data_IF_263681877344
#
_entry.id   IF_263681877344
#
_cell.length_a   1.000
_cell.length_b   1.000
_cell.length_c   1.000
_cell.angle_alpha   90.00
_cell.angle_beta   90.00
_cell.angle_gamma   90.00
#
_symmetry.space_group_name_H-M   'P 1'
#
loop_
_entity.id
_entity.type
_entity.pdbx_description
1 polymer ?
#
# COMPACT_ATOMS: atom_id res chain seq x y z
N UNK A 1 3.44 -20.74 -13.49
CA UNK A 1 4.10 -19.46 -13.16
C UNK A 1 5.21 -18.90 -13.73
N UNK A 2 6.03 -19.10 -14.69
CA UNK A 2 7.00 -18.35 -15.15
C UNK A 2 6.90 -18.10 -16.51
N UNK A 3 5.80 -18.73 -17.32
CA UNK A 3 5.27 -17.77 -18.45
C UNK A 3 4.37 -16.57 -17.68
N UNK A 4 3.54 -16.78 -17.30
CA UNK A 4 2.60 -15.57 -16.71
C UNK A 4 3.37 -14.35 -16.10
N UNK A 5 4.68 -14.86 -15.18
CA UNK A 5 5.49 -13.38 -14.95
C UNK A 5 6.20 -12.98 -16.28
N UNK A 6 6.34 -13.57 -17.29
CA UNK A 6 7.19 -13.39 -18.42
C UNK A 6 6.47 -12.05 -19.09
N UNK A 7 5.11 -12.39 -19.21
CA UNK A 7 3.85 -11.93 -19.59
C UNK A 7 3.89 -10.83 -19.31
N UNK A 8 3.94 -10.71 -17.55
CA UNK A 8 3.60 -9.51 -16.38
C UNK A 8 4.62 -8.13 -17.04
N UNK A 9 6.04 -9.09 -17.42
CA UNK A 9 6.87 -8.28 -17.52
C UNK A 9 6.49 -7.30 -18.79
N UNK A 10 5.98 -8.57 -19.73
CA UNK A 10 5.95 -7.81 -21.28
C UNK A 10 4.51 -6.91 -21.03
N UNK A 11 3.80 -6.99 -20.39
CA UNK A 11 2.55 -5.87 -20.06
C UNK A 11 3.50 -4.59 -19.56
N UNK A 12 4.36 -4.93 -18.69
CA UNK A 12 4.96 -3.51 -17.91
C UNK A 12 5.61 -2.77 -18.93
N UNK A 13 6.33 -3.22 -19.80
CA UNK A 13 7.15 -3.15 -21.34
C UNK A 13 6.03 -2.28 -21.78
N UNK A 14 5.23 -2.55 -22.44
CA UNK A 14 4.11 -2.12 -23.49
C UNK A 14 3.15 -1.00 -22.49
N UNK A 15 3.32 -0.47 -21.38
CA UNK A 15 2.71 0.56 -20.78
C UNK A 15 1.56 0.32 -20.21
N UNK A 16 0.73 -1.04 -20.27
CA UNK A 16 -0.48 -1.60 -19.59
C UNK A 16 -1.00 -0.98 -18.11
N UNK A 17 0.34 -0.91 -17.36
CA UNK A 17 0.06 -0.31 -15.92
C UNK A 17 0.69 0.77 -15.82
N UNK A 18 -0.76 1.53 -15.97
CA UNK A 18 -0.31 3.32 -15.73
C UNK A 18 -0.24 3.23 -14.47
N UNK A 19 0.56 4.49 -14.07
CA UNK A 19 0.92 5.35 -12.67
C UNK A 19 0.11 6.30 -12.27
N UNK A 20 -1.73 6.63 -13.03
CA UNK A 20 -2.23 7.74 -12.61
C UNK A 20 -3.57 7.00 -12.67
N UNK A 21 -4.95 7.79 -11.49
CA UNK A 21 -6.02 7.07 -11.73
C UNK A 21 -6.82 8.36 -12.58
N UNK A 22 -6.44 8.79 -13.59
CA UNK A 22 -6.95 10.05 -14.59
C UNK A 22 -6.04 9.07 -16.13
N UNK A 23 -6.95 8.56 -16.88
CA UNK A 23 -6.97 7.65 -17.97
C UNK A 23 -7.69 8.35 -18.85
N UNK A 24 -7.09 8.89 -20.14
CA UNK A 24 -7.55 8.94 -21.08
C UNK A 24 -8.64 7.53 -21.81
N UNK A 25 -9.69 7.60 -22.77
CA UNK A 25 -10.36 6.38 -22.93
C UNK A 25 -9.50 5.53 -23.46
N UNK A 26 -8.65 5.76 -24.61
CA UNK A 26 -7.53 5.24 -25.40
C UNK A 26 -6.87 4.56 -24.54
N UNK A 27 -6.17 4.86 -23.66
CA UNK A 27 -5.30 4.58 -22.26
C UNK A 27 -5.49 3.37 -22.36
N UNK A 28 -5.06 1.65 -22.40
CA UNK A 28 -5.41 0.57 -21.94
C UNK A 28 -4.52 0.13 -20.37
N UNK A 29 -5.50 -0.39 -19.70
CA UNK A 29 -5.19 -0.57 -18.39
C UNK A 29 -5.49 -1.79 -18.13
N UNK A 30 -4.63 -2.69 -17.52
CA UNK A 30 -4.57 -3.92 -17.26
C UNK A 30 -5.65 -4.22 -15.84
N UNK A 31 -5.46 -3.02 -15.13
CA UNK A 31 -5.73 -3.65 -13.57
C UNK A 31 -7.36 -2.94 -13.65
N UNK A 32 -7.86 -1.87 -14.58
CA UNK A 32 -9.39 -1.51 -15.04
C UNK A 32 -10.17 -2.62 -15.50
N UNK A 33 -9.28 -3.42 -16.47
CA UNK A 33 -10.19 -4.35 -17.21
C UNK A 33 -10.16 -5.78 -16.61
N UNK A 34 -9.26 -6.18 -15.83
CA UNK A 34 -9.03 -7.29 -15.15
C UNK A 34 -9.77 -7.33 -13.68
N UNK A 35 -9.71 -6.35 -12.65
CA UNK A 35 -9.89 -6.18 -11.45
C UNK A 35 -11.59 -7.08 -11.36
N UNK A 36 -12.76 -6.64 -12.07
CA UNK A 36 -13.89 -7.20 -11.55
C UNK A 36 -14.23 -8.93 -11.78
N UNK A 37 -12.91 -9.54 -12.65
CA UNK A 37 -13.09 -11.20 -12.60
C UNK A 37 -12.13 -11.12 -11.41
N UNK A 38 -10.61 -10.88 -11.08
CA UNK A 38 -9.94 -10.96 -10.01
C UNK A 38 -10.75 -10.86 -8.85
N UNK A 39 -11.52 -9.84 -8.67
CA UNK A 39 -12.16 -9.91 -7.49
C UNK A 39 -13.50 -10.91 -7.34
N UNK A 40 -14.06 -11.51 -8.33
CA UNK A 40 -15.06 -12.54 -8.46
C UNK A 40 -14.78 -13.65 -7.73
N UNK A 41 -13.08 -14.03 -8.82
CA UNK A 41 -12.23 -15.18 -8.12
C UNK A 41 -11.82 -15.13 -6.89
N UNK A 42 -11.77 -14.53 -6.02
CA UNK A 42 -11.61 -14.04 -4.75
C UNK A 42 -12.53 -14.69 -3.92
N UNK A 43 -13.94 -14.37 -4.08
CA UNK A 43 -15.14 -14.18 -3.30
C UNK A 43 -15.16 -16.07 -3.59
N UNK A 44 -14.97 -16.71 -4.44
CA UNK A 44 -14.69 -18.61 -4.62
C UNK A 44 -13.97 -19.06 -4.27
N UNK A 45 -13.02 -18.89 -4.57
CA UNK A 45 -11.51 -20.14 -4.36
C UNK A 45 -10.88 -20.01 -3.12
N UNK A 46 -10.78 -20.82 -2.45
CA UNK A 46 -9.99 -20.87 -0.90
C UNK A 46 -8.78 -20.92 -0.74
N UNK A 47 -8.42 -19.60 -1.51
CA UNK A 47 -6.82 -19.41 -1.01
C UNK A 47 -5.75 -19.67 -2.74
N UNK A 48 -5.93 -20.62 -3.56
CA UNK A 48 -5.00 -21.03 -4.64
C UNK A 48 -4.90 -20.06 -5.54
N UNK A 49 -5.99 -18.98 -5.53
CA UNK A 49 -5.63 -18.07 -6.82
C UNK A 49 -4.90 -16.83 -5.82
N UNK A 50 -4.82 -16.57 -4.70
CA UNK A 50 -3.88 -15.56 -3.74
C UNK A 50 -2.82 -16.20 -4.10
N UNK A 51 -2.54 -17.11 -3.65
CA UNK A 51 -0.82 -18.02 -3.65
C UNK A 51 -0.58 -17.55 -5.23
N UNK A 52 -1.63 -18.27 -6.05
CA UNK A 52 -0.93 -18.14 -7.49
C UNK A 52 -0.35 -16.70 -7.94
N UNK A 53 -1.40 -15.30 -7.79
CA UNK A 53 -0.64 -13.83 -7.63
C UNK A 53 0.07 -13.58 -6.50
N UNK A 54 0.21 -14.13 -5.40
CA UNK A 54 1.57 -13.94 -4.44
C UNK A 54 2.97 -14.31 -5.16
N UNK A 55 2.77 -15.68 -5.88
CA UNK A 55 4.00 -16.57 -6.75
C UNK A 55 4.38 -15.81 -7.86
N UNK A 56 3.41 -15.43 -8.02
CA UNK A 56 3.72 -14.75 -9.76
C UNK A 56 4.46 -12.78 -9.22
N UNK A 57 4.33 -12.46 -8.63
CA UNK A 57 4.55 -11.26 -7.99
C UNK A 57 6.11 -10.90 -7.54
N UNK A 58 6.17 -12.14 -6.59
CA UNK A 58 7.12 -12.32 -5.82
C UNK A 58 8.44 -13.01 -6.75
N UNK A 59 7.96 -13.83 -7.80
CA UNK A 59 8.48 -14.23 -8.96
C UNK A 59 9.06 -12.80 -10.24
N UNK A 60 8.63 -12.27 -10.28
CA UNK A 60 9.35 -10.75 -10.92
C UNK A 60 10.66 -10.33 -10.89
N UNK A 61 11.06 -10.26 -11.80
CA UNK A 61 12.94 -10.07 -11.52
C UNK A 61 13.11 -8.69 -11.17
N UNK A 62 12.45 -7.83 -11.83
CA UNK A 62 12.57 -6.75 -11.54
C UNK A 62 11.33 -6.28 -10.61
N UNK A 63 12.69 -5.33 -9.37
CA UNK A 63 11.86 -4.27 -8.51
C UNK A 63 10.88 -3.16 -9.20
N UNK A 64 11.47 -2.60 -10.54
CA UNK A 64 10.53 -1.63 -10.95
C UNK A 64 9.70 -1.71 -11.65
N UNK A 65 9.44 -3.19 -12.22
CA UNK A 65 7.88 -4.05 -12.68
C UNK A 65 7.14 -4.21 -11.47
N UNK A 66 7.30 -4.96 -10.48
CA UNK A 66 7.08 -4.72 -8.94
C UNK A 66 6.22 -3.31 -9.08
N UNK A 67 7.04 -2.57 -8.48
CA UNK A 67 6.57 -0.83 -8.14
C UNK A 67 5.42 -0.54 -9.52
N UNK A 68 5.91 -1.17 -10.20
CA UNK A 68 4.91 -0.37 -11.54
C UNK A 68 3.32 -1.03 -11.38
N UNK A 69 3.12 -2.24 -11.59
CA UNK A 69 2.18 -3.10 -10.80
C UNK A 69 1.80 -2.62 -9.92
N UNK A 70 2.14 -2.60 -8.54
CA UNK A 70 1.74 -1.94 -7.74
C UNK A 70 1.63 -0.71 -7.36
N UNK A 71 1.67 0.11 -8.01
CA UNK A 71 1.21 1.25 -7.93
C UNK A 71 -0.18 1.37 -9.20
N UNK A 72 0.31 0.68 -10.25
CA UNK A 72 -1.22 0.43 -11.21
C UNK A 72 -2.14 -0.15 -10.85
N UNK A 73 -1.88 -1.15 -9.73
CA UNK A 73 -3.16 -1.89 -8.85
C UNK A 73 -3.38 -0.50 -8.22
N UNK A 74 -3.01 0.37 -7.01
CA UNK A 74 -3.23 0.93 -6.55
C UNK A 74 -3.99 2.28 -7.00
N UNK A 75 -3.78 2.80 -7.84
CA UNK A 75 -4.60 4.30 -8.58
C UNK A 75 -5.74 3.36 -9.05
N UNK A 76 -6.06 1.33 -9.32
CA UNK A 76 -7.07 1.20 -9.83
C UNK A 76 -8.52 0.71 -8.70
N UNK A 77 -7.78 0.94 -7.27
CA UNK A 77 -8.80 0.49 -6.12
C UNK A 77 -10.00 1.31 -6.03
N UNK A 78 -10.85 1.12 -5.46
CA UNK A 78 -12.04 1.87 -5.12
C UNK A 78 -12.07 3.58 -4.52
N UNK A 79 -12.30 4.23 -4.95
CA UNK A 79 -12.23 5.58 -4.34
C UNK A 79 -13.02 5.93 -3.13
N UNK A 80 -12.39 6.31 -2.20
CA UNK A 80 -13.59 6.76 -0.91
C UNK A 80 -13.96 8.16 -1.30
N UNK A 81 -15.58 8.28 -1.15
CA UNK A 81 -15.67 9.44 -1.03
C UNK A 81 -15.61 10.63 -0.52
N UNK A 82 -14.91 10.42 0.65
CA UNK A 82 -14.30 11.28 1.32
C UNK A 82 -13.16 10.40 1.76
N UNK A 83 -11.62 10.88 1.81
CA UNK A 83 -10.51 10.36 2.15
C UNK A 83 -10.71 9.90 3.47
N UNK A 84 -11.06 10.50 4.43
CA UNK A 84 -11.02 10.67 5.70
C UNK A 84 -12.88 10.26 6.64
N UNK A 85 -13.88 9.91 5.63
CA UNK A 85 -14.90 9.48 5.94
C UNK A 85 -15.05 8.44 6.51
N UNK A 86 -15.95 8.75 8.04
CA UNK A 86 -15.70 7.47 9.04
C UNK A 86 -16.84 6.15 9.19
N UNK A 87 -17.87 6.56 7.89
CA UNK A 87 -19.07 5.66 7.80
C UNK A 87 -18.73 3.95 7.77
N UNK A 88 -19.79 3.73 7.90
CA UNK A 88 -19.62 2.03 8.38
C UNK A 88 -18.99 1.57 6.56
N UNK A 89 -19.75 2.57 5.42
CA UNK A 89 -19.64 2.25 4.21
C UNK A 89 -18.28 2.58 3.80
N UNK A 90 -17.48 3.42 4.60
CA UNK A 90 -16.37 3.88 3.96
C UNK A 90 -15.00 3.02 4.48
N UNK A 91 -15.35 2.67 5.71
CA UNK A 91 -14.37 1.55 6.41
C UNK A 91 -14.38 -0.13 6.08
N UNK A 92 -15.94 -0.23 5.10
CA UNK A 92 -16.04 -1.59 4.60
C UNK A 92 -15.19 -1.29 3.34
N UNK A 93 -14.76 -0.11 1.96
CA UNK A 93 -14.16 -0.25 1.95
C UNK A 93 -12.70 -0.74 1.69
N UNK A 94 -12.14 0.11 2.75
CA UNK A 94 -10.59 0.53 3.20
C UNK A 94 -9.99 -1.35 3.90
N UNK A 95 -11.30 -2.06 4.16
CA UNK A 95 -11.44 -3.41 4.31
C UNK A 95 -11.12 -4.52 3.02
N UNK A 96 -12.31 -4.01 1.87
CA UNK A 96 -12.18 -4.60 0.89
C UNK A 96 -11.16 -4.77 0.34
N UNK A 97 -10.72 -3.56 0.51
CA UNK A 97 -9.49 -2.99 -0.87
C UNK A 97 -8.34 -3.57 0.07
N UNK A 98 -7.99 -3.47 1.27
CA UNK A 98 -7.08 -3.98 2.07
C UNK A 98 -6.79 -5.58 1.84
N UNK A 99 -8.06 -6.26 1.91
CA UNK A 99 -8.33 -7.98 1.94
C UNK A 99 -7.61 -8.02 0.01
N UNK A 100 -7.93 -6.97 -0.80
CA UNK A 100 -7.70 -7.65 -2.05
C UNK A 100 -6.10 -7.27 -1.87
N UNK A 101 -4.99 -6.35 -1.60
CA UNK A 101 -3.58 -5.94 -1.39
C UNK A 101 -3.15 -7.64 -0.81
N UNK A 102 -4.03 -7.61 0.12
CA UNK A 102 -3.42 -9.10 0.96
C UNK A 102 -3.38 -10.38 -0.05
N UNK A 103 -4.63 -10.58 -0.71
CA UNK A 103 -4.67 -11.82 -1.67
C UNK A 103 -3.56 -11.31 -2.97
N UNK A 104 -3.75 -9.99 -3.32
CA UNK A 104 -2.64 -10.51 -4.19
C UNK A 104 -0.79 -10.31 -4.14
N UNK A 105 -0.60 -9.36 -2.98
CA UNK A 105 0.73 -9.40 -2.64
C UNK A 105 0.94 -10.04 -1.59
N UNK A 106 0.05 -10.90 -0.77
CA UNK A 106 0.32 -11.62 0.37
C UNK A 106 0.36 -10.59 1.68
N UNK A 107 0.71 -11.11 2.87
CA UNK A 107 0.79 -10.10 3.64
C UNK A 107 2.22 -9.67 3.57
N UNK A 108 2.46 -7.75 4.49
CA UNK A 108 3.52 -7.09 4.20
C UNK A 108 4.86 -7.54 5.17
N UNK A 109 5.87 -8.53 4.63
CA UNK A 109 6.83 -9.06 5.48
C UNK A 109 8.24 -8.45 5.56
N UNK A 110 8.56 -7.60 6.66
CA UNK A 110 9.70 -6.41 6.10
C UNK A 110 11.12 -7.44 6.12
N UNK A 111 10.90 -8.62 5.91
CA UNK A 111 11.98 -8.98 5.11
C UNK A 111 12.07 -9.98 3.90
N UNK A 112 11.32 -9.32 3.39
CA UNK A 112 11.15 -10.05 1.81
C UNK A 112 11.65 -9.22 1.09
N UNK A 113 12.17 -9.35 -0.11
CA UNK A 113 12.36 -8.41 -1.08
C UNK A 113 11.26 -7.66 -1.96
N UNK A 114 10.64 -8.08 -1.89
CA UNK A 114 8.96 -7.71 -2.34
C UNK A 114 8.79 -6.25 -1.86
N UNK A 115 8.92 -6.12 -0.09
CA UNK A 115 8.91 -5.18 0.35
C UNK A 115 9.50 -4.17 0.27
N UNK A 116 10.63 -3.86 -0.06
CA UNK A 116 11.38 -2.78 -0.62
C UNK A 116 10.72 -1.95 -2.07
N UNK A 117 9.93 -3.08 -3.15
CA UNK A 117 9.13 -2.41 -3.79
C UNK A 117 8.13 -1.51 -3.32
N UNK A 118 7.01 -2.11 -2.86
CA UNK A 118 6.08 -1.78 -2.12
C UNK A 118 6.11 -0.58 -1.53
N UNK A 119 6.80 -0.88 -0.03
CA UNK A 119 7.35 0.50 0.53
C UNK A 119 8.01 2.01 -0.28
N UNK A 120 8.76 1.31 -1.38
CA UNK A 120 8.90 2.39 -2.41
C UNK A 120 8.11 3.43 -2.84
N UNK A 121 6.53 2.44 -3.24
CA UNK A 121 5.52 2.98 -4.22
C UNK A 121 4.61 3.70 -2.79
N UNK A 122 4.42 2.75 -1.71
CA UNK A 122 3.43 3.64 -0.47
C UNK A 122 4.47 4.82 -0.15
N UNK A 123 5.89 5.34 -0.20
CA UNK A 123 6.51 6.16 0.34
C UNK A 123 6.75 6.99 -0.52
N UNK A 124 6.65 6.99 -2.01
CA UNK A 124 7.03 7.93 -3.14
C UNK A 124 6.23 8.45 -3.99
N UNK A 125 5.34 8.12 -3.93
CA UNK A 125 3.55 8.53 -4.79
C UNK A 125 3.16 9.52 -4.22
N UNK A 126 2.27 10.54 -5.40
CA UNK A 126 1.12 11.29 -4.44
C UNK A 126 -0.20 10.65 -4.13
N UNK A 127 0.06 9.58 -3.19
CA UNK A 127 -1.16 9.44 -2.39
C UNK A 127 -2.01 10.09 -2.08
N UNK A 128 -3.32 10.05 -1.27
CA UNK A 128 -4.28 10.67 -0.17
C UNK A 128 -4.49 9.95 0.99
N UNK A 129 -4.80 10.52 1.88
CA UNK A 129 -5.63 9.89 3.44
C UNK A 129 -6.30 8.68 3.25
N UNK A 130 -6.85 8.67 2.22
CA UNK A 130 -7.97 7.52 1.35
C UNK A 130 -6.48 6.18 1.36
N UNK A 131 -5.72 5.97 0.69
CA UNK A 131 -4.91 5.04 0.80
C UNK A 131 -4.19 5.12 1.76
N UNK A 132 -3.62 5.66 2.39
CA UNK A 132 -2.91 5.77 3.75
C UNK A 132 -3.47 4.87 4.52
N UNK A 133 -5.29 5.04 4.70
CA UNK A 133 -6.00 3.97 5.35
C UNK A 133 -5.62 2.43 4.85
N UNK A 134 -5.95 2.41 3.28
CA UNK A 134 -6.19 0.79 3.05
C UNK A 134 -4.31 0.35 3.31
N UNK A 135 -3.54 1.01 3.36
CA UNK A 135 -2.17 0.42 3.13
C UNK A 135 -1.82 -0.01 5.17
N UNK A 136 -2.02 1.05 5.55
CA UNK A 136 -2.39 0.61 7.03
C UNK A 136 -3.37 -0.73 7.58
N UNK A 137 -4.70 -0.56 6.94
CA UNK A 137 -5.31 -1.66 7.32
C UNK A 137 -4.42 -2.85 6.38
N UNK A 138 -4.06 -2.80 5.36
CA UNK A 138 -3.69 -4.16 4.63
C UNK A 138 -2.27 -4.37 5.89
N UNK A 139 -1.11 -3.94 6.01
CA UNK A 139 -0.29 -3.53 6.54
C UNK A 139 -0.50 -4.31 8.29
N UNK A 140 -1.75 -3.70 8.78
CA UNK A 140 -2.60 -4.71 9.82
C UNK A 140 -2.53 -5.63 10.00
N UNK A 141 -2.97 -6.50 9.19
CA UNK A 141 -3.14 -7.94 8.29
C UNK A 141 -4.89 -7.48 7.80
N UNK A 142 -5.21 -6.73 7.00
CA UNK A 142 -6.47 -6.57 6.25
C UNK A 142 -7.76 -6.94 7.04
N UNK A 143 -7.47 -7.49 8.77
CA UNK A 143 -8.89 -7.79 9.70
C UNK A 143 -9.09 -9.39 9.27
N UNK A 144 -7.73 -10.10 9.34
CA UNK A 144 -7.64 -11.75 9.01
C UNK A 144 -6.66 -11.94 10.41
N UNK A 145 -7.70 -11.93 11.79
CA UNK A 145 -7.10 -12.72 12.45
C UNK A 145 -6.15 -11.44 13.42
N UNK A 146 -4.84 -11.65 13.91
CA UNK A 146 -4.22 -11.26 14.84
C UNK A 146 -3.08 -9.96 14.06
N UNK A 147 -3.45 -8.79 14.77
CA UNK A 147 -2.66 -7.43 14.30
C UNK A 147 -1.15 -8.06 14.00
N UNK A 148 -0.67 -7.83 12.62
CA UNK A 148 0.77 -8.04 12.29
C UNK A 148 2.04 -6.62 12.62
N UNK A 149 2.05 -6.48 13.90
CA UNK A 149 3.14 -5.67 14.56
C UNK A 149 4.21 -5.60 14.14
N UNK A 150 5.27 -6.51 13.97
CA UNK A 150 6.02 -6.81 13.03
C UNK A 150 5.90 -5.40 11.47
N UNK A 151 5.32 -5.41 10.28
CA UNK A 151 5.03 -4.76 9.40
C UNK A 151 4.40 -3.87 9.76
N UNK A 152 3.52 -3.49 10.62
CA UNK A 152 3.59 -1.81 11.33
C UNK A 152 4.42 -1.23 11.95
N UNK A 153 5.26 -1.91 12.79
CA UNK A 153 6.92 -1.78 13.30
C UNK A 153 7.36 -1.02 12.05
N UNK A 154 7.73 -1.65 11.05
CA UNK A 154 8.83 -1.50 10.00
C UNK A 154 8.17 -0.29 8.99
N UNK A 155 6.86 -0.41 8.68
CA UNK A 155 6.63 0.61 8.61
C UNK A 155 6.22 2.10 8.83
N UNK A 156 6.48 2.08 9.99
CA UNK A 156 6.27 3.11 11.10
C UNK A 156 7.41 3.79 11.11
N UNK A 157 8.59 2.86 11.29
CA UNK A 157 9.96 3.46 11.13
C UNK A 157 10.43 3.90 10.07
N UNK A 158 9.89 3.53 8.41
CA UNK A 158 10.47 4.08 7.28
C UNK A 158 9.37 5.37 7.03
N UNK A 159 7.98 5.60 7.53
CA UNK A 159 7.83 6.48 7.90
C UNK A 159 7.92 7.65 7.93
N UNK A 160 8.81 7.68 9.66
CA UNK A 160 9.19 8.71 10.68
C UNK A 160 10.26 9.01 9.75
N UNK A 161 11.15 8.44 9.43
CA UNK A 161 12.11 8.73 8.11
C UNK A 161 12.07 9.88 7.23
N UNK A 162 10.88 9.20 6.60
CA UNK A 162 10.30 10.18 5.75
C UNK A 162 9.51 11.44 5.80
N UNK A 163 9.03 11.15 7.43
CA UNK A 163 8.02 12.50 7.78
C UNK A 163 8.99 13.38 8.44
N UNK A 164 10.02 13.20 9.18
CA UNK A 164 11.28 13.91 9.51
C UNK A 164 12.27 14.44 8.55
N UNK A 165 12.43 13.94 7.17
CA UNK A 165 13.10 14.82 6.57
C UNK A 165 12.88 16.55 5.86
N UNK A 166 13.47 16.79 5.92
CA UNK A 166 13.90 18.22 5.92
C UNK A 166 13.46 18.65 4.27
N UNK A 167 13.60 17.70 3.49
CA UNK A 167 13.01 17.32 1.99
C UNK A 167 11.58 17.32 2.01
N UNK A 168 11.17 16.84 2.79
CA UNK A 168 9.21 16.70 3.35
C UNK A 168 8.71 18.09 3.95
N UNK A 169 9.73 18.46 4.89
CA UNK A 169 9.39 19.52 5.70
C UNK A 169 9.25 20.89 5.18
N UNK A 170 10.15 21.21 3.86
CA UNK A 170 10.64 22.37 3.30
C UNK A 170 9.92 22.05 1.76
N UNK A 171 10.04 21.08 0.96
CA UNK A 171 10.12 21.10 -0.56
C UNK A 171 8.37 20.44 -0.60
N UNK A 172 7.73 20.13 -0.11
CA UNK A 172 7.07 19.07 -0.02
C UNK A 172 5.58 20.16 -0.07
N UNK A 173 4.24 19.25 -1.25
CA UNK A 173 3.42 19.79 -1.58
C UNK A 173 2.07 19.83 -0.09
N UNK A 174 1.15 20.29 0.35
CA UNK A 174 0.34 20.22 1.35
C UNK A 174 -0.16 18.58 1.41
N UNK A 175 -0.66 18.37 0.54
CA UNK A 175 -1.57 16.80 0.00
C UNK A 175 -0.02 15.96 0.41
N UNK A 176 1.11 15.83 0.16
CA UNK A 176 1.70 14.79 0.39
C UNK A 176 2.46 14.96 2.29
N UNK A 177 2.69 15.97 2.89
CA UNK A 177 2.06 16.15 4.10
C UNK A 177 1.15 15.66 4.87
N UNK A 178 -0.38 15.82 4.10
CA UNK A 178 -1.19 15.39 4.79
C UNK A 178 -1.72 13.53 4.70
N UNK A 179 -1.12 12.98 3.61
CA UNK A 179 -0.81 12.09 3.15
C UNK A 179 -0.01 11.11 3.98
N UNK A 180 1.85 11.64 4.52
CA UNK A 180 2.51 11.22 5.29
C UNK A 180 2.02 11.03 7.05
N UNK A 181 1.88 12.55 7.33
CA UNK A 181 1.24 12.48 8.53
C UNK A 181 0.03 11.34 8.79
N UNK A 182 -1.19 11.54 7.98
CA UNK A 182 -2.46 10.68 8.22
C UNK A 182 -1.36 9.19 8.19
N UNK A 183 -0.81 8.63 7.62
CA UNK A 183 -0.14 7.50 7.39
C UNK A 183 0.77 6.97 8.87
N UNK A 184 1.30 7.98 9.25
CA UNK A 184 2.22 8.65 10.79
C UNK A 184 0.97 7.69 11.74
N UNK A 185 -0.31 8.74 11.63
CA UNK A 185 -0.47 8.82 12.93
C UNK A 185 -1.68 7.39 12.56
N UNK A 186 -2.59 7.14 11.61
CA UNK A 186 -2.72 6.08 11.32
C UNK A 186 -2.29 4.58 12.14
N UNK A 187 -0.73 4.12 11.85
CA UNK A 187 -0.12 2.99 11.87
C UNK A 187 -0.25 3.29 13.92
N UNK A 188 0.17 4.21 14.40
CA UNK A 188 0.28 4.78 15.55
C UNK A 188 -0.87 4.36 16.58
N UNK A 189 -2.00 4.87 15.48
CA UNK A 189 -3.48 4.14 16.34
C UNK A 189 -3.80 3.02 16.27
N UNK A 190 -2.97 1.71 15.63
CA UNK A 190 -2.99 0.22 16.00
C UNK A 190 -1.91 0.07 17.38
N UNK A 191 -1.28 0.36 17.77
CA UNK A 191 -0.55 0.07 19.13
C UNK A 191 -0.93 0.72 20.37
N UNK A 192 -1.18 -0.47 21.46
CA UNK A 192 -1.70 0.40 22.52
C UNK A 192 -1.18 1.55 22.88
N UNK A 193 -1.87 2.23 24.14
CA UNK A 193 -1.50 3.64 24.40
C UNK A 193 -0.27 3.30 25.21
N UNK A 194 0.35 2.81 25.45
CA UNK A 194 1.79 2.26 26.74
C UNK A 194 2.51 1.53 25.50
N UNK A 195 2.41 1.38 24.29
CA UNK A 195 3.18 0.84 23.40
C UNK A 195 4.68 1.79 23.81
N UNK A 196 5.57 0.81 24.55
CA UNK A 196 7.00 1.24 24.54
C UNK A 196 7.99 1.91 23.13
N UNK A 197 7.46 1.40 21.94
CA UNK A 197 7.47 1.64 20.55
C UNK A 197 6.82 3.36 20.30
N UNK A 198 5.92 3.54 20.74
CA UNK A 198 5.19 4.38 19.97
C UNK A 198 5.65 5.73 21.48
N UNK A 199 5.87 5.64 22.39
CA UNK A 199 6.50 6.27 22.97
C UNK A 199 8.26 6.52 23.28
N UNK A 200 9.17 5.48 22.61
CA UNK A 200 9.61 5.47 22.58
C UNK A 200 10.00 6.41 20.60
N UNK A 201 9.37 6.66 19.86
CA UNK A 201 9.06 7.24 18.53
C UNK A 201 8.53 8.71 19.19
N UNK A 202 7.75 8.67 19.83
CA UNK A 202 7.20 10.15 20.47
C UNK A 202 8.72 10.93 20.82
N UNK A 203 9.49 10.37 21.56
CA UNK A 203 10.59 11.11 21.84
C UNK A 203 12.08 10.64 21.21
N UNK A 204 11.90 10.31 20.55
CA UNK A 204 12.97 10.57 18.98
C UNK A 204 13.75 11.77 19.14
N UNK A 205 15.12 11.89 18.60
CA UNK A 205 15.47 13.11 18.30
C UNK A 205 14.70 13.44 17.00
N UNK A 206 14.43 12.49 15.80
CA UNK A 206 13.99 13.02 14.56
C UNK A 206 12.39 13.25 14.74
N UNK A 207 11.46 12.65 15.39
CA UNK A 207 10.56 13.29 15.76
C UNK A 207 10.24 14.29 16.50
N UNK A 208 10.92 15.12 17.39
CA UNK A 208 11.28 16.12 17.99
C UNK A 208 11.76 17.35 17.48
N UNK A 209 13.07 16.77 16.56
CA UNK A 209 13.29 18.01 15.75
C UNK A 209 12.21 18.40 14.13
N UNK A 210 11.57 17.68 14.15
CA UNK A 210 10.91 17.48 13.16
C UNK A 210 9.17 18.41 13.26
N UNK A 211 9.04 18.08 14.72
CA UNK A 211 7.93 19.06 15.08
C UNK A 211 8.46 20.89 15.41
N UNK A 212 9.53 20.69 16.35
CA UNK A 212 9.73 22.22 16.42
C UNK A 212 11.42 22.48 17.29
#
# INVERSE_FOLDING_TARGET
>A
VTSVTQLLVKLVNVGVFPSSSFLPPSQPSFFRSTLPTIRGRFREDDDRYSKFWTDILNSLPSTVAQQTIFSSLCYSLAQLPSPLGVTAQDRGIVVQESLLLHAIFGPLQPESDAWNSVLGVILTRDWNEGHARIFVCWAAGAARGTTNSKALQALLARTLDMWSASELVKHSLLSRHHYVTSLLLLIVSYFPRQSELVVSTALSPSFVSAVG
#
